data_IF_129764337596
#
_entry.id   IF_129764337596
#
_cell.length_a   1.000
_cell.length_b   1.000
_cell.length_c   1.000
_cell.angle_alpha   90.00
_cell.angle_beta   90.00
_cell.angle_gamma   90.00
#
_symmetry.space_group_name_H-M   'P 1'
#
loop_
_entity.id
_entity.type
_entity.pdbx_description
1 polymer ?
#
# COMPACT_ATOMS: atom_id res chain seq x y z
N UNK A 1 57.21 40.44 -8.03
CA UNK A 1 57.13 39.96 -9.35
C UNK A 1 57.75 38.35 -8.95
N UNK A 2 56.56 37.78 -9.25
CA UNK A 2 55.73 35.88 -9.72
C UNK A 2 56.53 35.15 -8.01
N UNK A 3 55.39 34.66 -7.73
CA UNK A 3 54.90 33.35 -8.43
C UNK A 3 53.63 32.92 -7.19
N UNK A 4 52.56 32.57 -7.95
CA UNK A 4 51.72 31.56 -7.68
C UNK A 4 51.56 30.64 -8.04
N UNK A 5 50.72 29.27 -7.12
CA UNK A 5 50.40 28.23 -7.63
C UNK A 5 50.40 27.44 -6.60
N UNK A 6 49.29 27.49 -5.90
CA UNK A 6 48.42 25.85 -5.29
C UNK A 6 47.12 25.99 -5.21
N UNK A 7 46.46 26.06 -6.44
CA UNK A 7 44.76 25.65 -6.50
C UNK A 7 44.54 24.19 -6.23
N UNK A 8 43.80 23.76 -5.12
CA UNK A 8 43.21 22.63 -5.35
C UNK A 8 41.97 22.93 -5.11
N UNK A 9 41.04 23.11 -5.98
CA UNK A 9 39.33 23.12 -5.86
C UNK A 9 38.93 21.62 -4.95
N UNK A 10 37.88 21.85 -4.23
CA UNK A 10 36.57 21.14 -4.22
C UNK A 10 35.73 21.83 -3.44
N UNK A 11 34.55 22.24 -4.49
CA UNK A 11 33.81 23.16 -4.26
C UNK A 11 32.15 21.78 -3.24
N UNK A 12 32.50 21.80 -2.13
CA UNK A 12 31.42 21.32 -1.26
C UNK A 12 30.37 22.59 -1.52
N UNK A 13 29.33 22.79 -1.89
CA UNK A 13 28.39 23.45 -2.13
C UNK A 13 27.21 23.22 -1.12
N UNK A 14 27.62 23.92 0.05
CA UNK A 14 26.78 24.29 0.71
C UNK A 14 26.54 25.42 0.70
N UNK A 15 25.32 25.91 -0.04
CA UNK A 15 24.56 27.30 -0.13
C UNK A 15 24.43 27.37 1.78
N UNK A 16 25.40 28.32 2.24
CA UNK A 16 25.10 29.52 3.25
C UNK A 16 24.19 30.30 2.95
N UNK A 17 23.29 30.31 4.30
CA UNK A 17 22.57 31.56 4.26
C UNK A 17 22.66 32.93 4.81
N UNK A 18 22.17 33.51 5.17
CA UNK A 18 22.92 35.13 5.43
C UNK A 18 23.14 35.00 7.15
N UNK A 19 22.69 34.05 7.83
CA UNK A 19 22.93 34.09 8.89
C UNK A 19 24.23 32.91 9.43
N UNK A 20 24.90 32.46 8.52
CA UNK A 20 25.73 31.47 8.62
C UNK A 20 25.64 30.25 9.50
N UNK A 21 24.16 30.00 9.63
CA UNK A 21 23.68 28.26 10.46
C UNK A 21 24.32 27.73 9.62
N UNK A 22 24.74 26.02 9.67
CA UNK A 22 25.05 25.18 9.24
C UNK A 22 23.51 24.71 9.31
N UNK A 23 22.74 24.88 7.98
CA UNK A 23 20.96 24.02 8.49
C UNK A 23 21.72 22.77 8.25
N UNK A 24 21.26 21.61 9.40
CA UNK A 24 21.36 20.45 8.78
C UNK A 24 20.84 19.89 7.44
N UNK A 25 21.86 19.12 7.22
CA UNK A 25 21.39 18.19 5.77
C UNK A 25 20.13 17.65 6.01
N UNK A 26 18.68 17.97 5.32
CA UNK A 26 17.52 17.87 5.50
C UNK A 26 18.08 16.12 5.65
N UNK A 27 17.84 15.24 6.58
CA UNK A 27 17.96 14.00 6.86
C UNK A 27 16.35 13.26 6.03
N UNK A 28 16.90 13.63 4.49
CA UNK A 28 15.84 12.66 4.14
C UNK A 28 15.21 11.14 3.79
N UNK A 29 16.66 10.65 4.57
CA UNK A 29 16.60 9.43 4.74
C UNK A 29 16.12 8.71 6.22
N UNK A 30 16.02 9.66 6.87
CA UNK A 30 14.96 10.03 8.28
C UNK A 30 13.66 10.43 8.37
N UNK A 31 13.29 11.74 7.68
CA UNK A 31 12.52 12.77 7.83
C UNK A 31 12.04 12.75 6.02
N UNK A 32 11.39 11.91 5.23
CA UNK A 32 11.30 12.19 3.93
C UNK A 32 10.21 13.36 4.30
N UNK A 33 9.94 14.13 3.13
CA UNK A 33 9.45 15.10 2.73
C UNK A 33 7.83 14.56 1.81
N UNK A 34 7.14 15.37 2.30
CA UNK A 34 5.67 14.79 1.60
C UNK A 34 5.86 15.36 -0.58
N UNK A 35 5.26 15.25 -1.26
CA UNK A 35 5.26 15.12 -2.69
C UNK A 35 6.80 15.15 -2.98
N UNK A 36 7.78 14.62 -2.49
CA UNK A 36 9.14 13.98 -2.92
C UNK A 36 9.27 12.78 -3.43
N UNK A 37 10.33 12.34 -4.03
CA UNK A 37 10.67 10.98 -4.15
C UNK A 37 12.06 10.46 -3.82
N UNK A 38 12.85 11.43 -3.32
CA UNK A 38 14.31 11.69 -3.38
C UNK A 38 14.82 10.17 -2.52
N UNK A 39 14.13 9.89 -1.02
CA UNK A 39 14.24 8.48 -0.33
C UNK A 39 14.86 7.76 -1.37
N UNK A 40 14.17 7.26 -2.36
CA UNK A 40 14.07 6.01 -3.29
C UNK A 40 15.45 6.01 -4.14
N UNK A 41 16.17 7.33 -4.66
CA UNK A 41 17.35 7.59 -4.97
C UNK A 41 18.60 7.73 -4.38
N UNK A 42 18.29 8.70 -3.34
CA UNK A 42 19.58 9.29 -2.37
C UNK A 42 19.55 8.70 -1.21
N UNK A 43 18.94 7.55 -1.11
CA UNK A 43 19.03 6.65 0.27
C UNK A 43 19.00 5.48 -0.29
N UNK A 44 17.86 4.31 -0.21
CA UNK A 44 17.41 3.32 -0.49
C UNK A 44 18.92 2.89 -1.74
N UNK A 45 18.52 3.58 -3.49
CA UNK A 45 19.68 2.84 -4.14
C UNK A 45 21.06 3.49 -3.66
N UNK A 46 21.35 3.98 -3.58
CA UNK A 46 23.06 4.90 -2.56
C UNK A 46 23.05 3.49 -1.96
N UNK A 47 22.30 2.98 -0.55
CA UNK A 47 22.76 2.38 0.08
C UNK A 47 22.40 0.51 -0.02
N UNK A 48 21.64 0.27 -1.00
CA UNK A 48 21.42 -1.34 -0.93
C UNK A 48 21.95 -1.76 -2.32
N UNK A 49 22.16 -0.94 -3.18
CA UNK A 49 22.70 -1.04 -4.69
C UNK A 49 22.19 -2.19 -5.53
N UNK A 50 20.70 -1.59 -5.40
CA UNK A 50 20.18 -2.92 -6.03
C UNK A 50 19.77 -2.76 -7.48
N UNK A 51 20.15 -1.99 -8.32
CA UNK A 51 20.31 -1.55 -10.02
C UNK A 51 19.08 -1.08 -10.15
N UNK A 52 19.35 -0.50 -11.74
CA UNK A 52 18.13 -0.32 -12.38
C UNK A 52 16.28 -0.89 -12.41
N UNK A 53 17.04 -1.90 -12.50
CA UNK A 53 15.59 -3.41 -12.17
C UNK A 53 15.09 -3.73 -10.72
N UNK A 54 15.79 -2.89 -9.97
CA UNK A 54 15.55 -2.93 -8.23
C UNK A 54 14.41 -2.09 -8.06
N UNK A 55 13.61 -2.31 -7.33
CA UNK A 55 12.67 -1.98 -6.33
C UNK A 55 12.42 -0.14 -6.26
N UNK A 56 13.56 0.11 -5.82
CA UNK A 56 13.82 1.76 -5.15
C UNK A 56 13.96 2.38 -6.61
N UNK A 57 14.68 2.20 -7.99
CA UNK A 57 14.13 2.69 -9.13
C UNK A 57 13.07 2.44 -9.89
N UNK A 58 13.04 0.66 -10.50
CA UNK A 58 11.98 0.65 -11.43
C UNK A 58 10.72 0.43 -10.63
N UNK A 59 10.23 0.82 -9.61
CA UNK A 59 8.85 0.72 -9.45
C UNK A 59 9.25 1.80 -7.93
N UNK A 60 9.46 2.37 -6.96
CA UNK A 60 9.11 3.32 -6.00
C UNK A 60 9.31 4.47 -6.68
N UNK A 61 10.50 5.03 -7.62
CA UNK A 61 10.91 6.45 -7.75
C UNK A 61 9.69 6.40 -8.92
N UNK A 62 9.60 5.43 -10.07
CA UNK A 62 8.79 5.43 -10.91
C UNK A 62 7.49 5.85 -10.62
N UNK A 63 7.13 5.44 -9.68
CA UNK A 63 5.58 5.30 -9.30
C UNK A 63 5.17 6.33 -8.76
N UNK A 64 6.32 6.69 -7.59
CA UNK A 64 6.03 7.64 -6.77
C UNK A 64 6.20 9.32 -7.75
N UNK A 65 7.13 9.32 -8.60
CA UNK A 65 7.10 10.21 -9.68
C UNK A 65 5.95 10.28 -10.51
N UNK A 66 5.27 9.69 -10.99
CA UNK A 66 3.91 9.31 -11.76
C UNK A 66 2.96 9.70 -10.60
N UNK A 67 2.39 9.53 -9.20
CA UNK A 67 1.73 9.93 -8.61
C UNK A 67 1.90 11.23 -8.78
N UNK A 68 2.72 11.68 -8.48
CA UNK A 68 2.93 13.57 -8.54
C UNK A 68 2.80 14.15 -9.98
N UNK A 69 2.88 13.27 -11.00
CA UNK A 69 2.14 14.11 -12.06
C UNK A 69 0.58 14.15 -12.31
N UNK A 70 0.28 13.12 -11.78
CA UNK A 70 -1.47 13.06 -11.85
C UNK A 70 -1.98 14.02 -10.79
N UNK A 71 -1.53 14.29 -9.79
CA UNK A 71 -1.83 15.41 -8.80
C UNK A 71 -2.80 16.37 -9.10
N UNK A 72 -2.60 17.06 -10.15
CA UNK A 72 -3.25 18.21 -10.77
C UNK A 72 -4.93 17.90 -11.10
N UNK A 73 -4.45 16.28 -11.98
CA UNK A 73 -6.10 16.00 -11.88
C UNK A 73 -7.28 15.50 -11.16
N UNK A 74 -6.49 15.58 -9.60
CA UNK A 74 -7.10 14.73 -8.75
C UNK A 74 -8.21 16.16 -7.94
N UNK A 75 -9.31 15.73 -7.16
CA UNK A 75 -9.65 16.90 -6.46
C UNK A 75 -8.95 17.12 -5.00
N UNK A 76 -9.76 18.36 -4.65
CA UNK A 76 -8.70 18.83 -3.18
C UNK A 76 -8.25 17.37 -2.07
N UNK A 77 -9.36 16.65 -2.12
CA UNK A 77 -9.44 15.08 -1.57
C UNK A 77 -8.44 14.16 -2.02
N UNK A 78 -8.20 14.07 -3.43
CA UNK A 78 -7.09 13.43 -3.87
C UNK A 78 -6.10 13.85 -3.95
N UNK A 79 -5.56 14.97 -3.81
CA UNK A 79 -4.43 15.61 -3.56
C UNK A 79 -4.32 15.61 -2.55
N UNK A 80 -4.71 15.75 -1.25
CA UNK A 80 -4.53 15.13 0.02
C UNK A 80 -4.27 13.44 0.37
N UNK A 81 -5.46 12.99 -0.30
CA UNK A 81 -4.99 11.11 -0.12
C UNK A 81 -3.53 11.04 -0.92
N UNK A 82 -3.48 11.25 -1.82
CA UNK A 82 -2.13 11.13 -3.08
C UNK A 82 -0.68 11.43 -1.93
N UNK A 83 -0.97 12.62 -1.25
CA UNK A 83 0.16 13.41 -0.53
C UNK A 83 0.37 12.41 0.84
N UNK A 84 -0.81 11.93 1.30
CA UNK A 84 -0.71 11.00 2.72
C UNK A 84 0.17 9.70 2.49
N UNK A 85 -0.64 9.12 1.15
CA UNK A 85 -0.19 7.54 0.69
C UNK A 85 1.53 7.63 0.20
N UNK A 86 1.48 8.66 -0.44
CA UNK A 86 3.25 8.78 -0.75
C UNK A 86 3.80 8.96 0.68
N UNK A 87 3.79 10.04 1.47
CA UNK A 87 4.23 9.66 2.18
C UNK A 87 4.49 8.63 3.55
N UNK A 88 3.10 8.14 3.24
CA UNK A 88 2.92 6.59 4.12
C UNK A 88 3.91 5.38 3.81
N UNK A 89 3.92 5.27 2.60
CA UNK A 89 4.58 4.48 1.82
C UNK A 89 6.31 4.96 1.59
N UNK A 90 6.61 6.19 2.18
CA UNK A 90 8.35 6.25 2.58
C UNK A 90 8.82 6.46 3.41
N UNK A 91 7.87 6.38 4.78
CA UNK A 91 7.96 6.54 6.25
C UNK A 91 8.49 5.27 6.42
N UNK A 92 7.41 4.10 5.90
CA UNK A 92 8.00 2.78 5.96
C UNK A 92 9.26 2.19 5.79
N UNK A 93 9.23 2.70 4.94
CA UNK A 93 11.09 2.39 4.09
C UNK A 93 12.16 3.08 4.61
N UNK A 94 11.57 3.85 6.15
CA UNK A 94 13.06 4.98 6.60
C UNK A 94 13.99 4.29 7.14
N UNK A 95 13.34 2.98 7.48
CA UNK A 95 14.60 1.88 8.77
C UNK A 95 15.46 1.40 8.13
N UNK A 96 15.14 1.15 6.73
CA UNK A 96 16.35 0.53 5.32
C UNK A 96 17.11 2.16 5.10
N UNK A 97 16.37 2.64 4.74
CA UNK A 97 16.97 4.23 4.07
C UNK A 97 17.96 4.69 5.10
N UNK A 98 17.74 5.20 6.19
CA UNK A 98 18.71 5.64 7.25
C UNK A 98 20.05 4.08 7.78
N UNK A 99 19.44 3.27 7.47
CA UNK A 99 20.38 2.04 7.58
C UNK A 99 20.45 1.22 8.86
N UNK A 100 19.43 1.99 9.65
CA UNK A 100 19.04 1.27 11.03
C UNK A 100 18.79 -0.53 10.87
N UNK A 101 18.17 -0.61 10.34
CA UNK A 101 18.33 -1.96 9.40
C UNK A 101 18.41 -2.42 7.91
N UNK A 102 19.42 -3.62 8.14
CA UNK A 102 19.81 -3.96 6.47
C UNK A 102 19.15 -5.02 6.30
N UNK A 103 18.83 -5.45 5.06
CA UNK A 103 17.93 -6.15 4.11
C UNK A 103 18.47 -6.30 2.74
N UNK A 104 17.99 -7.16 2.16
CA UNK A 104 18.32 -7.61 0.79
C UNK A 104 17.64 -6.82 -0.15
N UNK A 105 17.64 -6.84 -1.48
CA UNK A 105 17.09 -6.14 -2.70
C UNK A 105 15.28 -6.67 -2.69
N UNK A 106 15.49 -8.51 -2.56
CA UNK A 106 14.47 -8.98 -2.64
C UNK A 106 13.44 -8.87 -1.59
N UNK A 107 13.71 -8.68 -0.12
CA UNK A 107 12.52 -8.57 1.13
C UNK A 107 12.56 -7.19 1.18
N UNK A 108 13.70 -6.24 0.82
CA UNK A 108 13.11 -4.54 0.43
C UNK A 108 12.05 -4.83 0.02
N UNK A 109 11.48 -5.18 -1.58
CA UNK A 109 10.59 -5.19 -2.42
C UNK A 109 9.46 -5.99 -1.89
N UNK A 110 9.34 -6.57 -1.08
CA UNK A 110 8.23 -8.09 -0.48
C UNK A 110 7.60 -6.86 0.59
N UNK A 111 8.34 -6.46 1.34
CA UNK A 111 8.11 -5.40 2.71
C UNK A 111 7.74 -3.82 1.98
N UNK A 112 8.09 -3.56 0.91
CA UNK A 112 7.62 -2.56 0.65
C UNK A 112 6.31 -2.54 -0.32
N UNK A 113 5.79 -3.61 -0.84
CA UNK A 113 4.77 -4.09 -1.39
C UNK A 113 3.41 -4.58 -0.54
N UNK A 114 4.18 -4.82 0.90
CA UNK A 114 3.21 -5.46 2.12
C UNK A 114 2.55 -3.86 2.67
N UNK A 115 3.06 -2.86 2.66
CA UNK A 115 2.61 -1.85 2.92
C UNK A 115 2.15 -0.55 2.20
N UNK A 116 1.82 -1.19 1.24
CA UNK A 116 0.62 -0.53 0.00
C UNK A 116 -0.97 -0.44 0.83
N UNK A 117 -1.05 -1.77 1.43
CA UNK A 117 -2.69 -1.88 1.05
C UNK A 117 -3.39 -0.84 2.89
N UNK A 118 -2.35 -0.83 3.24
CA UNK A 118 -2.67 -0.14 4.80
C UNK A 118 -2.36 1.65 4.03
N UNK A 119 -1.34 1.75 3.62
CA UNK A 119 -1.14 3.29 3.06
C UNK A 119 -2.27 3.64 2.39
N UNK A 120 -3.19 2.88 1.46
CA UNK A 120 -3.94 3.17 0.53
C UNK A 120 -5.36 3.72 1.32
N UNK A 121 -5.36 2.82 2.34
CA UNK A 121 -6.34 2.65 3.08
C UNK A 121 -6.55 3.45 3.87
N UNK A 122 -5.35 3.73 4.76
CA UNK A 122 -5.16 4.95 5.91
C UNK A 122 -4.89 6.38 5.10
N UNK A 123 -4.63 6.23 4.04
CA UNK A 123 -4.92 7.73 3.26
C UNK A 123 -5.98 8.38 2.85
N UNK A 124 -7.95 7.28 2.93
CA UNK A 124 -8.59 7.58 2.96
C UNK A 124 -8.96 7.40 0.94
N UNK A 125 -8.08 6.17 0.62
CA UNK A 125 -8.92 6.03 -0.84
C UNK A 125 -10.30 5.59 -1.44
N UNK A 126 -10.57 4.96 -0.36
CA UNK A 126 -12.20 4.86 0.17
C UNK A 126 -13.06 5.98 0.31
N UNK A 127 -12.30 6.71 0.41
CA UNK A 127 -13.88 8.26 0.36
C UNK A 127 -13.45 9.08 -0.45
N UNK A 128 -12.88 8.62 -1.72
CA UNK A 128 -12.51 9.76 -3.04
C UNK A 128 -13.88 9.34 -3.58
N UNK A 129 -13.73 10.62 -4.60
CA UNK A 129 -14.91 10.40 -5.52
C UNK A 129 -14.35 9.61 -6.44
N UNK A 130 -15.17 9.39 -7.51
CA UNK A 130 -15.58 8.08 -8.73
C UNK A 130 -13.88 8.79 -9.91
N UNK A 131 -14.36 10.12 -9.71
CA UNK A 131 -13.37 10.77 -11.43
C UNK A 131 -11.90 10.92 -10.84
N UNK A 132 -11.33 10.53 -8.98
CA UNK A 132 -10.51 10.73 -8.38
C UNK A 132 -9.68 8.89 -8.98
N UNK A 133 -11.10 7.92 -8.30
CA UNK A 133 -10.54 6.66 -8.77
C UNK A 133 -10.14 6.56 -10.15
N UNK A 134 -10.96 6.95 -10.80
CA UNK A 134 -10.73 6.85 -12.61
C UNK A 134 -9.26 7.26 -12.34
N UNK A 135 -8.62 8.29 -12.12
CA UNK A 135 -7.56 8.93 -12.11
C UNK A 135 -6.38 7.86 -11.83
N UNK A 136 -6.71 7.51 -10.60
CA UNK A 136 -5.71 6.57 -10.06
C UNK A 136 -5.42 5.39 -10.13
N UNK A 137 -6.43 4.72 -11.15
CA UNK A 137 -6.53 3.17 -11.71
C UNK A 137 -5.34 3.56 -12.84
N UNK A 138 -5.91 4.48 -13.75
CA UNK A 138 -5.29 4.89 -14.89
C UNK A 138 -3.34 4.98 -15.16
N UNK A 139 -3.05 5.80 -13.92
CA UNK A 139 -2.03 6.09 -13.45
C UNK A 139 -0.97 4.87 -12.79
N UNK A 140 -1.43 4.14 -12.09
CA UNK A 140 -0.41 3.54 -12.00
C UNK A 140 -1.12 1.82 -12.15
N UNK A 141 -2.20 1.94 -12.68
CA UNK A 141 -2.29 0.18 -13.50
C UNK A 141 -2.94 -0.95 -11.46
N UNK A 142 -4.18 -0.92 -11.24
CA UNK A 142 -4.69 -0.32 -9.69
C UNK A 142 -4.08 -2.11 -9.49
N UNK A 143 -3.59 -2.95 -10.05
CA UNK A 143 -3.58 -4.48 -9.63
C UNK A 143 -1.86 -4.49 -9.75
N UNK A 144 -0.94 -3.48 -10.61
CA UNK A 144 0.55 -3.85 -9.92
C UNK A 144 1.19 -3.00 -8.90
N UNK A 145 0.04 -1.86 -8.11
CA UNK A 145 0.22 -1.41 -6.84
C UNK A 145 0.35 -2.60 -5.94
N UNK A 146 0.21 -3.63 -5.47
CA UNK A 146 -0.06 -4.51 -5.09
C UNK A 146 0.58 -5.41 -5.05
N UNK A 147 1.16 -7.04 -4.19
CA UNK A 147 1.76 -7.78 -4.30
C UNK A 147 0.97 -8.97 -5.20
N UNK A 148 -0.31 -8.86 -4.80
CA UNK A 148 -1.31 -9.44 -5.42
C UNK A 148 -2.60 -8.89 -5.15
N UNK A 149 -3.38 -8.75 -6.38
CA UNK A 149 -4.87 -8.77 -6.38
C UNK A 149 -5.56 -8.97 -4.92
N UNK A 150 -5.25 -10.26 -4.79
CA UNK A 150 -6.14 -10.90 -3.81
C UNK A 150 -6.24 -10.12 -2.32
N UNK A 151 -4.71 -10.27 -1.95
CA UNK A 151 -4.51 -8.90 -0.58
C UNK A 151 -4.95 -8.30 -0.73
N UNK A 152 -4.64 -7.04 -1.87
CA UNK A 152 -6.09 -5.70 -2.19
C UNK A 152 -7.14 -6.37 -2.08
N UNK A 153 -8.08 -7.14 -2.60
CA UNK A 153 -9.55 -7.02 -2.30
C UNK A 153 -9.83 -7.94 -0.50
N UNK A 154 -8.94 -8.30 -0.24
CA UNK A 154 -9.21 -9.14 1.37
C UNK A 154 -8.97 -7.87 2.47
N UNK A 155 -8.31 -7.08 1.96
CA UNK A 155 -7.82 -5.35 2.83
C UNK A 155 -9.41 -4.70 2.53
N UNK A 156 -9.49 -4.64 1.04
CA UNK A 156 -10.38 -4.07 0.82
C UNK A 156 -11.87 -4.40 1.52
N UNK A 157 -12.41 -5.37 1.74
CA UNK A 157 -13.39 -5.99 2.01
C UNK A 157 -13.79 -5.92 3.55
N UNK A 158 -12.83 -5.84 3.80
CA UNK A 158 -13.11 -6.05 5.64
C UNK A 158 -12.94 -4.50 6.73
N UNK A 159 -12.62 -3.34 5.19
CA UNK A 159 -12.62 -1.98 5.79
C UNK A 159 -14.20 -1.73 5.18
N UNK A 160 -14.84 -1.16 7.14
CA UNK A 160 -16.20 -0.26 6.10
C UNK A 160 -15.78 0.99 5.84
N UNK A 161 -16.31 0.72 4.59
CA UNK A 161 -16.34 2.38 3.71
C UNK A 161 -15.37 2.19 2.83
N UNK A 162 -14.98 1.11 2.34
CA UNK A 162 -14.40 0.48 0.89
C UNK A 162 -15.35 0.06 0.16
N UNK A 163 -16.50 -0.95 0.73
CA UNK A 163 -17.98 -1.37 -0.42
C UNK A 163 -17.78 -0.90 -1.67
N UNK A 164 -18.13 0.80 -1.59
CA UNK A 164 -18.60 1.65 -2.90
C UNK A 164 -17.18 1.64 -3.85
N UNK A 165 -16.11 2.13 -3.37
CA UNK A 165 -14.55 1.77 -4.32
C UNK A 165 -14.86 0.21 -4.55
N UNK A 166 -14.79 -0.76 -4.10
CA UNK A 166 -14.71 -2.41 -4.57
C UNK A 166 -15.93 -2.12 -5.71
N UNK A 167 -16.94 -2.25 -5.79
CA UNK A 167 -17.91 -2.03 -6.30
C UNK A 167 -17.69 -1.77 -8.14
N UNK A 168 -17.19 -0.16 -7.75
CA UNK A 168 -16.76 0.60 -8.63
C UNK A 168 -15.49 -0.32 -9.44
N UNK A 169 -14.51 -1.30 -8.17
CA UNK A 169 -13.60 -1.50 -9.16
C UNK A 169 -13.93 -2.79 -10.37
N UNK A 170 -15.19 -3.80 -9.66
CA UNK A 170 -15.87 -4.39 -10.44
C UNK A 170 -16.39 -4.06 -11.59
N UNK A 171 -17.44 -2.67 -11.43
CA UNK A 171 -18.09 -2.17 -12.54
C UNK A 171 -16.87 -2.05 -14.05
N UNK A 172 -15.67 -1.60 -13.13
CA UNK A 172 -15.13 -0.79 -14.37
C UNK A 172 -13.87 -1.99 -15.19
N UNK A 173 -14.63 -3.41 -14.65
CA UNK A 173 -13.53 -4.89 -15.09
C UNK A 173 -12.00 -4.68 -14.38
N UNK A 174 -11.74 -3.64 -13.42
CA UNK A 174 -10.37 -3.87 -13.12
C UNK A 174 -10.00 -4.90 -12.37
N UNK A 175 -11.23 -5.08 -11.40
CA UNK A 175 -10.73 -6.61 -10.47
C UNK A 175 -12.08 -6.93 -11.07
N UNK A 176 -11.81 -8.72 -11.57
CA UNK A 176 -12.48 -9.63 -11.80
C UNK A 176 -13.35 -9.75 -10.10
N UNK A 177 -14.76 -9.77 -10.53
CA UNK A 177 -15.77 -10.29 -9.65
C UNK A 177 -14.98 -11.50 -9.07
N UNK A 178 -14.18 -11.89 -7.89
CA UNK A 178 -13.88 -13.20 -6.94
C UNK A 178 -15.80 -13.21 -6.99
N UNK A 179 -16.01 -14.50 -7.80
CA UNK A 179 -17.33 -14.02 -7.98
C UNK A 179 -17.53 -14.76 -6.33
N UNK A 180 -18.99 -14.11 -6.24
CA UNK A 180 -20.27 -14.39 -5.14
C UNK A 180 -20.16 -15.95 -5.30
N UNK A 181 -19.74 -16.49 -6.09
CA UNK A 181 -19.94 -17.79 -5.65
C UNK A 181 -19.30 -18.87 -4.66
N UNK A 182 -18.13 -18.20 -3.72
CA UNK A 182 -17.46 -18.58 -2.49
C UNK A 182 -18.47 -18.29 -1.27
N UNK A 183 -18.72 -16.62 -1.31
CA UNK A 183 -19.64 -15.69 -0.33
C UNK A 183 -20.92 -16.77 -0.28
N UNK A 184 -21.79 -16.26 -1.49
CA UNK A 184 -22.71 -16.89 -1.49
C UNK A 184 -22.42 -18.67 -1.77
N UNK A 185 -22.01 -19.53 -1.77
CA UNK A 185 -21.75 -21.07 -1.63
C UNK A 185 -22.11 -21.03 0.37
N UNK A 186 -21.10 -20.51 0.82
CA UNK A 186 -20.83 -20.40 2.27
C UNK A 186 -22.11 -20.11 3.12
N UNK A 187 -22.93 -18.82 2.55
CA UNK A 187 -24.15 -18.23 3.07
C UNK A 187 -24.97 -19.13 3.05
N UNK A 188 -25.11 -19.68 1.90
CA UNK A 188 -26.41 -20.96 1.17
C UNK A 188 -25.95 -22.16 2.06
N UNK A 189 -24.55 -22.39 2.49
CA UNK A 189 -23.99 -23.53 2.89
C UNK A 189 -24.58 -23.63 4.50
N UNK A 190 -24.29 -22.50 5.07
CA UNK A 190 -24.61 -22.14 6.51
C UNK A 190 -26.28 -22.47 6.63
N UNK A 191 -27.05 -21.34 5.71
CA UNK A 191 -28.63 -21.29 5.65
C UNK A 191 -29.12 -22.79 5.41
N UNK A 192 -28.78 -23.84 4.33
CA UNK A 192 -29.08 -24.93 4.30
C UNK A 192 -28.65 -25.98 5.04
N UNK A 193 -27.25 -25.95 5.51
CA UNK A 193 -26.89 -27.10 6.38
C UNK A 193 -27.57 -26.82 7.89
N UNK A 194 -27.86 -25.67 8.46
CA UNK A 194 -28.17 -25.72 10.18
C UNK A 194 -29.56 -26.00 9.87
N UNK A 195 -30.65 -26.76 9.17
CA UNK A 195 -31.79 -27.22 8.96
C UNK A 195 -31.49 -28.55 9.50
N UNK A 196 -30.93 -29.12 7.74
CA UNK A 196 -30.55 -30.08 8.06
C UNK A 196 -29.87 -31.11 9.74
N UNK A 197 -29.24 -30.87 10.10
CA UNK A 197 -27.91 -30.34 11.31
C UNK A 197 -29.10 -30.20 12.64
N UNK A 198 -30.10 -29.44 12.59
CA UNK A 198 -31.27 -29.57 13.42
C UNK A 198 -32.70 -30.75 13.23
N UNK A 199 -32.61 -31.18 12.60
CA UNK A 199 -33.54 -31.86 12.11
C UNK A 199 -33.15 -33.59 12.52
N UNK A 200 -31.49 -33.99 11.98
CA UNK A 200 -31.11 -35.22 12.75
C UNK A 200 -30.85 -34.95 13.99
N UNK A 201 -30.58 -33.63 14.97
CA UNK A 201 -30.26 -33.43 15.97
C UNK A 201 -31.72 -33.88 16.64
N UNK A 202 -33.35 -33.15 16.35
CA UNK A 202 -34.36 -33.91 16.74
C UNK A 202 -34.64 -35.08 16.25
N UNK A 203 -34.52 -35.75 15.70
CA UNK A 203 -34.32 -37.46 15.01
C UNK A 203 -34.14 -38.21 16.25
N UNK A 204 -32.80 -37.84 16.17
CA UNK A 204 -31.96 -38.66 17.08
C UNK A 204 -32.47 -38.17 18.50
N UNK A 205 -32.68 -37.10 18.85
CA UNK A 205 -33.65 -37.06 20.41
C UNK A 205 -34.92 -37.83 20.58
N UNK A 206 -35.67 -37.72 19.40
CA UNK A 206 -36.84 -38.62 19.29
C UNK A 206 -36.55 -40.10 19.28
N UNK A 207 -35.76 -40.51 18.57
CA UNK A 207 -35.23 -42.15 18.56
C UNK A 207 -35.25 -42.26 20.52
N UNK A 208 -34.02 -41.48 21.05
CA UNK A 208 -33.61 -41.60 22.32
C UNK A 208 -34.73 -41.08 23.40
N UNK A 209 -35.29 -41.01 22.94
CA UNK A 209 -36.79 -40.29 23.67
C UNK A 209 -37.55 -41.58 23.85
N UNK A 210 -37.84 -42.39 22.71
CA UNK A 210 -38.81 -43.63 22.59
C UNK A 210 -38.02 -45.01 22.91
N UNK A 211 -36.86 -44.87 22.66
CA UNK A 211 -36.27 -45.97 23.25
C UNK A 211 -36.17 -46.02 25.06
N UNK A 212 -35.97 -45.26 25.74
CA UNK A 212 -36.43 -44.59 26.85
C UNK A 212 -37.61 -44.58 27.66
N UNK A 213 -38.16 -44.15 26.76
CA UNK A 213 -39.67 -43.70 27.39
C UNK A 213 -40.43 -45.48 27.49
N UNK A 214 -39.85 -46.67 27.17
CA UNK A 214 -39.86 -48.18 27.16
C UNK A 214 -39.56 -48.58 28.17
N UNK A 215 -39.32 -47.77 29.43
CA UNK A 215 -37.95 -48.37 30.20
C UNK A 215 -38.38 -47.85 31.51
N UNK A 216 -39.60 -47.42 31.88
CA UNK A 216 -40.72 -46.90 33.32
C UNK A 216 -41.53 -47.22 33.15
#
# INVERSE_FOLDING_TARGET
>A
MKLALLLCSLTLGGLMNAAGILVPRKDICRYPEPNTCDIYTQCLEARLHCGPAGYPIAYGLKYCNKSNSVRNQLSARGKEWITSTMLCLQRDLVKYADGSQKTTCGALKDYAFSTHPSCYIDGGVCLLPPGDWEVIVKTVGFVNLFDSSDALVAALKTVKGCVNFYEWLIEQGILKAINGLVGFAEDVWETLSIPFYIFIFFLSLFIFISLFWHST
#
